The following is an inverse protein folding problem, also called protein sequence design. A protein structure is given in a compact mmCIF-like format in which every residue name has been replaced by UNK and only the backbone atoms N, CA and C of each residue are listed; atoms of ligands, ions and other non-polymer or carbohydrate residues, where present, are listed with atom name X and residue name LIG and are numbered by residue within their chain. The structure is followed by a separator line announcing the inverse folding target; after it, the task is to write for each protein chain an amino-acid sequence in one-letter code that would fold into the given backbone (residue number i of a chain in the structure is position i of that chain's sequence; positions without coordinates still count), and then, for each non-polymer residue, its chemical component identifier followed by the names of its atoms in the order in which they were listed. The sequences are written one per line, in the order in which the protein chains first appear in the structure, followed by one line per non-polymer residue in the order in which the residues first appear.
data_IF_049755302031
#
_entry.id   IF_049755302031
#
_cell.length_a   1.000
_cell.length_b   1.000
_cell.length_c   1.000
_cell.angle_alpha   90.00
_cell.angle_beta   90.00
_cell.angle_gamma   90.00
#
_symmetry.space_group_name_H-M   'P 1'
#
loop_
_entity.id
_entity.type
_entity.pdbx_description
1 polymer ?
#
# COMPACT_ATOMS: atom_id res chain seq x y z
N UNK A 1 10.88 26.02 -0.37
CA UNK A 1 9.61 24.62 0.53
C UNK A 1 8.79 24.40 0.23
N UNK A 2 9.12 22.88 0.08
CA UNK A 2 7.94 22.23 -0.79
C UNK A 2 6.84 22.11 0.40
N UNK A 3 5.59 22.23 -0.55
CA UNK A 3 4.13 22.17 0.01
C UNK A 3 3.97 20.64 0.58
N UNK A 4 3.27 20.50 1.65
CA UNK A 4 3.01 18.80 2.00
C UNK A 4 2.40 18.41 1.17
N UNK A 5 3.07 17.81 0.45
CA UNK A 5 2.11 16.83 -0.63
C UNK A 5 1.07 15.80 0.29
N UNK A 6 -0.15 17.12 0.10
CA UNK A 6 -1.48 15.94 0.68
C UNK A 6 -1.36 14.50 -0.15
N UNK A 7 -1.22 13.62 0.73
CA UNK A 7 -1.67 12.36 0.26
C UNK A 7 -2.64 12.58 -1.08
N UNK A 8 -2.38 11.65 -2.24
CA UNK A 8 -3.73 11.58 -3.14
C UNK A 8 -4.58 10.93 -2.81
N UNK A 9 -5.79 11.54 -2.87
CA UNK A 9 -7.66 11.06 -2.71
C UNK A 9 -7.37 10.05 -3.74
N UNK A 10 -7.55 8.54 -2.82
CA UNK A 10 -8.33 7.47 -3.45
C UNK A 10 -9.16 7.47 -3.51
N UNK A 11 -10.08 7.15 -4.53
CA UNK A 11 -11.47 7.34 -4.28
C UNK A 11 -12.21 5.72 -5.16
N UNK A 12 -11.27 5.40 -5.42
CA UNK A 12 -11.64 3.83 -6.15
C UNK A 12 -11.33 2.19 -5.55
N UNK A 13 -12.12 1.49 -5.63
CA UNK A 13 -10.57 -0.12 -5.35
C UNK A 13 -9.68 -0.36 -6.20
N UNK A 14 -10.11 0.11 -7.83
CA UNK A 14 -9.02 0.21 -8.25
C UNK A 14 -7.79 0.82 -8.34
N UNK A 15 -7.71 2.65 -8.09
CA UNK A 15 -6.85 3.15 -7.48
C UNK A 15 -6.15 2.44 -5.89
N UNK A 16 -7.08 2.39 -5.65
CA UNK A 16 -6.02 2.08 -3.93
C UNK A 16 -5.44 0.40 -4.57
N UNK A 17 -6.04 -0.69 -5.07
CA UNK A 17 -4.58 -1.44 -5.58
C UNK A 17 -3.45 -0.91 -6.17
N UNK A 18 -3.48 -0.27 -7.35
CA UNK A 18 -2.97 0.50 -8.27
C UNK A 18 -1.39 1.05 -7.22
N UNK A 19 -1.91 2.15 -6.81
CA UNK A 19 -1.40 2.65 -5.60
C UNK A 19 -0.43 1.90 -4.73
N UNK A 20 -1.25 0.91 -3.93
CA UNK A 20 -0.24 -0.55 -3.22
C UNK A 20 0.24 -1.29 -3.67
N UNK A 21 0.15 -1.29 -5.00
CA UNK A 21 0.93 -2.48 -5.82
C UNK A 21 2.17 -1.21 -6.16
N UNK A 22 2.43 0.24 -6.58
CA UNK A 22 3.02 0.96 -6.41
C UNK A 22 3.93 1.30 -5.39
N UNK A 23 3.90 1.44 -4.36
CA UNK A 23 4.33 1.31 -3.28
C UNK A 23 4.95 -0.16 -2.66
N UNK A 24 4.75 -1.59 -2.86
CA UNK A 24 5.45 -2.29 -3.03
C UNK A 24 6.16 -2.30 -3.68
N UNK A 25 6.20 -2.03 -4.96
CA UNK A 25 7.45 -2.06 -6.02
C UNK A 25 8.39 -1.18 -5.19
N UNK A 26 8.08 -0.17 -5.31
CA UNK A 26 8.82 1.08 -4.42
C UNK A 26 9.80 0.70 -3.13
N UNK A 27 9.41 -0.24 -2.60
CA UNK A 27 10.07 -0.53 -1.38
C UNK A 27 11.07 -1.77 -1.74
N UNK A 28 10.73 -2.86 -2.42
CA UNK A 28 11.55 -3.51 -3.09
C UNK A 28 12.50 -3.25 -3.89
N UNK A 29 12.23 -2.37 -4.90
CA UNK A 29 13.55 -0.94 -5.06
C UNK A 29 14.18 -0.59 -4.24
N UNK A 30 13.99 -0.14 -3.50
CA UNK A 30 14.45 -0.10 -2.26
C UNK A 30 15.24 -0.80 -0.94
N UNK A 31 15.29 -2.33 -1.98
CA UNK A 31 15.61 -3.28 -1.09
C UNK A 31 14.96 -3.98 0.20
N UNK A 32 13.84 -3.53 0.49
CA UNK A 32 13.09 -3.80 1.55
C UNK A 32 11.99 -4.63 0.87
N UNK A 33 11.37 -5.89 1.17
CA UNK A 33 10.25 -7.04 1.35
C UNK A 33 9.12 -6.77 1.98
N UNK A 34 8.50 -6.47 1.21
CA UNK A 34 7.10 -6.98 1.98
C UNK A 34 5.87 -7.68 2.21
N UNK A 35 5.75 -8.20 3.59
CA UNK A 35 4.58 -9.49 2.68
C UNK A 35 3.56 -9.01 3.41
N UNK A 36 2.26 -9.40 3.37
CA UNK A 36 1.30 -9.00 3.50
C UNK A 36 -0.27 -8.96 2.74
N UNK A 37 -1.28 -8.81 2.77
CA UNK A 37 -2.43 -9.15 2.64
C UNK A 37 -3.22 -7.67 3.09
N UNK A 38 -4.85 -7.54 1.71
CA UNK A 38 -5.51 -6.60 2.03
C UNK A 38 -6.61 -6.89 1.88
N UNK A 39 -7.90 -6.25 2.72
CA UNK A 39 -9.06 -6.75 2.46
C UNK A 39 -10.15 -5.64 2.37
N UNK A 40 -10.81 -5.63 1.32
CA UNK A 40 -11.86 -4.86 1.48
C UNK A 40 -13.16 -5.55 2.40
N UNK A 41 -13.53 -4.89 3.00
CA UNK A 41 -14.75 -4.75 3.85
C UNK A 41 -15.69 -3.93 3.06
N UNK A 42 -17.05 -4.30 2.91
CA UNK A 42 -18.41 -3.53 2.49
C UNK A 42 -18.99 -3.35 3.90
N UNK A 43 -19.28 -2.37 4.44
CA UNK A 43 -19.96 -1.91 5.28
C UNK A 43 -21.49 -1.23 5.00
N UNK A 44 -22.52 -1.35 5.55
CA UNK A 44 -23.70 -1.15 5.05
C UNK A 44 -24.11 0.67 4.85
N UNK A 45 -23.07 1.51 5.16
CA UNK A 45 -22.53 2.84 4.86
C UNK A 45 -21.56 3.14 4.16
N UNK A 46 -20.40 2.12 3.87
CA UNK A 46 -18.78 2.80 3.52
C UNK A 46 -18.06 1.38 3.06
N UNK A 47 -17.33 1.89 2.35
CA UNK A 47 -16.54 0.85 1.82
C UNK A 47 -15.09 1.10 2.99
N UNK A 48 -14.46 0.17 3.79
CA UNK A 48 -13.60 -0.13 4.69
C UNK A 48 -12.60 -0.95 4.27
N UNK A 49 -11.19 -0.51 3.72
CA UNK A 49 -10.36 -0.86 3.19
C UNK A 49 -9.26 -1.16 4.24
N UNK A 50 -9.02 -2.92 4.65
CA UNK A 50 -7.30 -2.97 5.53
C UNK A 50 -6.46 -3.43 4.87
N UNK A 51 -5.39 -2.77 5.28
CA UNK A 51 -4.05 -3.62 4.98
C UNK A 51 -3.17 -4.01 6.04
N UNK A 52 -2.99 -4.98 6.26
CA UNK A 52 -1.94 -5.37 6.91
C UNK A 52 -0.19 -5.84 6.16
N UNK A 53 0.31 -5.47 6.90
CA UNK A 53 1.83 -5.51 6.79
C UNK A 53 2.03 -7.17 7.48
N UNK A 54 2.56 -8.04 7.39
CA UNK A 54 2.60 -9.67 8.27
C UNK A 54 4.17 -9.55 8.46
N UNK A 55 5.49 -8.52 7.58
CA UNK A 55 6.52 -8.89 7.70
C UNK A 55 7.20 -7.58 6.54
N UNK A 56 8.45 -6.88 7.48
CA UNK A 56 9.32 -5.90 6.54
C UNK A 56 10.71 -6.55 6.74
N UNK A 57 11.52 -6.83 5.95
CA UNK A 57 12.77 -7.58 5.44
C UNK A 57 13.68 -6.67 4.82
N UNK A 58 15.27 -6.58 4.92
CA UNK A 58 15.77 -6.26 3.89
C UNK A 58 16.16 -7.17 2.87
N UNK A 59 16.19 -7.11 1.42
CA UNK A 59 16.10 -8.35 0.40
C UNK A 59 17.61 -8.75 0.54
N UNK A 60 18.02 -9.82 0.73
CA UNK A 60 19.00 -10.38 1.08
C UNK A 60 19.34 -10.96 -0.51
N UNK A 61 20.32 -10.32 -1.70
CA UNK A 61 20.87 -11.35 -2.86
C UNK A 61 21.49 -12.03 -2.31
N UNK A 62 21.16 -13.39 -2.10
CA UNK A 62 22.26 -14.39 -2.40
C UNK A 62 22.83 -14.78 -3.48
#
# INVERSE_FOLDING_TARGET
MDAPHSPPTVTTEAELVEQFNELIESAHRHGVDVEGAWACRDTDAWMDYELLVSAVRPVTFG
#
